data_IF_672276208105
#
_entry.id   IF_672276208105
#
_cell.length_a   1.000
_cell.length_b   1.000
_cell.length_c   1.000
_cell.angle_alpha   90.00
_cell.angle_beta   90.00
_cell.angle_gamma   90.00
#
_symmetry.space_group_name_H-M   'P 1'
#
loop_
_entity.id
_entity.type
_entity.pdbx_description
1 polymer ?
#
# COMPACT_ATOMS: atom_id res chain seq x y z
N UNK A 1 11.90 -21.80 -12.78
CA UNK A 1 10.37 -21.53 -12.40
C UNK A 1 9.73 -20.42 -13.62
N UNK A 2 9.76 -20.47 -13.97
CA UNK A 2 9.00 -19.64 -15.88
C UNK A 2 8.05 -18.65 -15.08
N UNK A 3 8.69 -17.69 -15.49
CA UNK A 3 7.66 -16.37 -14.94
C UNK A 3 6.48 -15.85 -16.33
N UNK A 4 6.47 -16.78 -17.22
CA UNK A 4 5.97 -16.27 -18.71
C UNK A 4 4.57 -17.05 -18.14
N UNK A 5 4.27 -18.30 -17.54
CA UNK A 5 3.21 -18.90 -17.36
C UNK A 5 1.90 -18.62 -16.70
N UNK A 6 1.73 -17.41 -15.98
CA UNK A 6 0.52 -16.66 -15.00
C UNK A 6 -0.07 -15.71 -15.48
N UNK A 7 0.03 -15.26 -17.29
CA UNK A 7 -0.24 -13.85 -17.63
C UNK A 7 -1.27 -14.51 -18.39
N UNK A 8 -2.72 -15.01 -17.94
CA UNK A 8 -3.91 -15.47 -18.45
C UNK A 8 -4.29 -14.23 -19.79
N UNK A 9 -3.97 -14.20 -20.60
CA UNK A 9 -3.91 -13.06 -21.57
C UNK A 9 -4.81 -12.78 -22.68
N UNK A 10 -6.11 -13.28 -21.49
CA UNK A 10 -7.54 -13.25 -22.01
C UNK A 10 -8.28 -12.35 -21.86
N UNK A 11 -9.62 -12.31 -22.56
CA UNK A 11 -10.48 -11.61 -21.97
C UNK A 11 -10.93 -12.31 -20.41
N UNK A 12 -11.80 -10.93 -19.44
CA UNK A 12 -12.14 -11.93 -18.65
C UNK A 12 -13.57 -11.36 -18.16
N UNK A 13 -14.47 -12.22 -17.45
CA UNK A 13 -15.50 -11.32 -17.16
C UNK A 13 -15.46 -10.89 -15.84
N UNK A 14 -16.06 -9.41 -15.44
CA UNK A 14 -16.75 -9.18 -14.66
C UNK A 14 -16.73 -9.30 -13.14
N UNK A 15 -17.14 -10.44 -12.79
CA UNK A 15 -17.57 -11.27 -12.06
C UNK A 15 -15.88 -11.98 -11.65
N UNK A 16 -15.20 -12.65 -12.49
CA UNK A 16 -13.57 -12.85 -12.08
C UNK A 16 -12.82 -11.58 -11.57
N UNK A 17 -13.24 -10.45 -11.86
CA UNK A 17 -12.39 -9.50 -11.69
C UNK A 17 -12.70 -9.19 -10.40
N UNK A 18 -14.07 -8.88 -10.07
CA UNK A 18 -14.85 -9.14 -8.84
C UNK A 18 -13.97 -9.83 -7.84
N UNK A 19 -13.88 -10.81 -7.96
CA UNK A 19 -13.10 -12.33 -7.28
C UNK A 19 -11.76 -12.04 -6.60
N UNK A 20 -11.42 -11.58 -8.30
CA UNK A 20 -9.22 -11.29 -8.14
C UNK A 20 -9.53 -9.89 -6.65
N UNK A 21 -10.30 -9.25 -6.75
CA UNK A 21 -10.73 -7.77 -6.01
C UNK A 21 -10.68 -8.26 -4.62
N UNK A 22 -11.63 -9.24 -4.16
CA UNK A 22 -11.44 -9.98 -2.62
C UNK A 22 -10.04 -10.21 -2.05
N UNK A 23 -9.12 -10.06 -2.39
CA UNK A 23 -7.49 -10.84 -2.51
C UNK A 23 -6.98 -9.35 -1.40
N UNK A 24 -7.07 -8.56 -2.34
CA UNK A 24 -7.01 -7.06 -2.28
C UNK A 24 -6.61 -7.07 -0.59
N UNK A 25 -5.89 -6.18 0.21
CA UNK A 25 -5.90 -5.76 1.48
C UNK A 25 -6.05 -4.19 1.53
N UNK A 26 -5.90 -4.09 2.82
CA UNK A 26 -6.01 -2.89 3.37
C UNK A 26 -4.67 -2.36 4.23
N UNK A 27 -4.11 -1.24 4.24
CA UNK A 27 -3.25 -0.80 5.56
C UNK A 27 -3.65 -0.05 5.97
N UNK A 28 -3.78 0.46 7.26
CA UNK A 28 -4.20 1.12 8.17
C UNK A 28 -3.23 2.58 8.11
N UNK A 29 -3.56 3.82 8.10
CA UNK A 29 -3.18 4.93 8.04
C UNK A 29 -2.50 5.39 9.21
N UNK A 30 -3.02 4.50 10.40
CA UNK A 30 -2.92 4.65 11.59
C UNK A 30 -3.94 5.61 12.07
N UNK A 31 -4.62 6.28 11.37
CA UNK A 31 -5.84 7.31 12.08
C UNK A 31 -7.93 6.79 11.30
N UNK A 32 -8.08 6.16 12.23
CA UNK A 32 -9.40 5.66 12.24
C UNK A 32 -10.18 6.49 11.35
N UNK A 33 -10.13 7.98 11.33
CA UNK A 33 -11.01 9.15 10.44
C UNK A 33 -10.44 9.05 9.23
N UNK A 34 -9.65 8.71 8.86
CA UNK A 34 -8.66 8.67 7.34
C UNK A 34 -8.96 7.08 7.01
N UNK A 35 -8.78 6.41 7.64
CA UNK A 35 -8.90 4.93 7.70
C UNK A 35 -10.76 4.73 6.85
N UNK A 36 -11.42 5.07 7.83
CA UNK A 36 -12.86 5.25 7.47
C UNK A 36 -13.08 5.79 5.87
N UNK A 37 -12.86 7.11 5.85
CA UNK A 37 -12.96 7.98 4.71
C UNK A 37 -12.40 7.05 3.38
N UNK A 38 -11.21 6.55 3.33
CA UNK A 38 -10.73 5.42 2.15
C UNK A 38 -11.09 3.93 2.62
N UNK A 39 -12.09 3.91 3.00
CA UNK A 39 -12.68 2.39 3.20
C UNK A 39 -12.21 1.44 3.85
N UNK A 40 -11.41 1.83 4.62
CA UNK A 40 -10.37 0.81 5.79
C UNK A 40 -9.00 1.09 5.91
N UNK A 41 -8.55 2.19 4.33
CA UNK A 41 -7.16 1.88 4.56
C UNK A 41 -6.46 2.04 3.37
N UNK A 42 -5.60 2.39 3.15
CA UNK A 42 -4.60 2.40 1.85
C UNK A 42 -4.52 1.16 1.29
N UNK A 43 -5.67 0.91 -0.21
CA UNK A 43 -5.74 -0.62 -0.88
C UNK A 43 -4.75 -0.98 -1.52
N UNK A 44 -4.44 -2.26 -1.81
CA UNK A 44 -3.84 -3.04 -2.01
C UNK A 44 -3.93 -3.40 -3.89
N UNK A 45 -2.82 -3.65 -4.69
CA UNK A 45 -2.50 -3.86 -6.10
C UNK A 45 -3.35 -2.60 -6.64
N UNK A 46 -3.31 -1.21 -6.21
CA UNK A 46 -3.83 0.10 -6.46
C UNK A 46 -2.84 1.31 -6.38
N UNK A 47 -3.18 2.10 -6.97
CA UNK A 47 -2.00 3.74 -6.59
C UNK A 47 -2.92 4.32 -5.91
N UNK A 48 -2.53 4.90 -4.64
CA UNK A 48 -2.98 5.66 -3.85
C UNK A 48 -1.88 7.26 -3.73
N UNK A 49 -2.49 8.21 -4.20
CA UNK A 49 -1.75 9.78 -4.74
C UNK A 49 -2.25 10.75 -3.23
N UNK A 50 -1.26 11.09 -2.79
CA UNK A 50 -1.59 11.86 -1.73
C UNK A 50 -1.42 13.38 -2.16
N UNK A 51 -1.81 14.03 -2.21
CA UNK A 51 -0.99 15.67 -2.61
C UNK A 51 -1.82 16.83 -1.63
N UNK A 52 -0.71 17.95 -1.63
CA UNK A 52 -0.76 19.33 -1.12
C UNK A 52 0.30 20.09 -0.79
N UNK A 53 -0.02 21.41 0.17
CA UNK A 53 0.81 22.02 0.47
C UNK A 53 2.14 22.00 1.35
N UNK A 54 3.21 22.63 1.39
CA UNK A 54 4.58 21.72 2.67
C UNK A 54 3.74 22.13 4.19
N UNK A 55 3.64 21.18 5.22
CA UNK A 55 3.85 20.58 6.44
C UNK A 55 2.08 20.49 6.27
N UNK A 56 1.30 19.30 5.21
CA UNK A 56 0.13 19.07 5.50
C UNK A 56 0.27 17.88 5.34
N UNK A 57 1.46 16.68 6.44
CA UNK A 57 1.16 15.53 6.58
C UNK A 57 1.32 15.05 5.96
N UNK A 58 1.97 14.95 4.65
CA UNK A 58 2.15 13.77 2.92
C UNK A 58 3.26 12.89 3.65
N UNK A 59 4.47 13.64 4.02
CA UNK A 59 5.71 13.25 4.55
C UNK A 59 5.45 12.06 5.75
N UNK A 60 5.00 12.47 6.92
CA UNK A 60 4.34 11.85 7.58
C UNK A 60 3.64 10.79 7.72
N UNK A 61 2.70 10.87 6.67
CA UNK A 61 1.58 9.56 6.40
C UNK A 61 2.53 8.40 5.69
N UNK A 62 3.40 8.93 5.05
CA UNK A 62 4.49 8.12 4.04
C UNK A 62 5.20 7.31 5.13
N UNK A 63 5.70 7.75 6.36
CA UNK A 63 5.92 7.31 7.48
C UNK A 63 5.72 6.57 8.36
N UNK A 64 4.27 7.03 8.63
CA UNK A 64 3.70 6.00 9.08
C UNK A 64 3.25 4.82 8.89
N UNK A 65 2.92 4.79 7.46
CA UNK A 65 2.74 4.06 6.25
C UNK A 65 3.85 2.42 6.10
N UNK A 66 5.33 3.00 6.25
CA UNK A 66 6.42 2.64 6.27
C UNK A 66 6.38 1.48 7.29
N UNK A 67 5.81 1.87 9.10
CA UNK A 67 5.88 1.14 9.78
C UNK A 67 4.27 0.11 9.81
N UNK A 68 3.13 0.62 9.60
CA UNK A 68 1.86 0.01 9.07
C UNK A 68 1.79 -1.29 8.32
N UNK A 69 2.74 -0.88 7.73
CA UNK A 69 2.66 -2.03 6.40
C UNK A 69 3.56 -3.34 7.03
N UNK A 70 4.47 -2.98 7.95
CA UNK A 70 5.24 -4.08 8.88
C UNK A 70 4.59 -4.95 9.45
N UNK A 71 3.23 -4.50 10.10
CA UNK A 71 2.38 -4.97 11.17
C UNK A 71 1.30 -6.04 10.29
N UNK A 72 1.38 -7.21 11.05
CA UNK A 72 0.24 -8.69 10.64
C UNK A 72 -1.34 -7.38 10.94
N UNK A 73 -1.92 -7.33 9.86
CA UNK A 73 -3.42 -6.95 10.67
C UNK A 73 -4.46 -8.11 10.72
N UNK A 74 -4.69 -8.75 11.88
CA UNK A 74 -5.45 -9.54 12.37
C UNK A 74 -7.08 -9.54 11.50
N UNK A 75 -7.65 -8.40 11.31
CA UNK A 75 -8.52 -8.40 10.58
C UNK A 75 -9.01 -8.73 9.26
N UNK A 76 -7.30 -8.35 8.63
CA UNK A 76 -7.34 -9.15 7.00
C UNK A 76 -6.62 -10.31 7.09
N UNK A 77 -6.14 -10.68 5.26
CA UNK A 77 -5.23 -11.60 5.28
C UNK A 77 -3.84 -11.04 5.01
N UNK A 78 -4.23 -9.81 5.53
CA UNK A 78 -2.15 -9.16 5.60
C UNK A 78 -1.86 -9.50 6.69
N UNK A 79 -0.25 -10.00 6.39
CA UNK A 79 0.40 -10.91 7.16
C UNK A 79 1.34 -9.80 7.42
N UNK A 80 1.79 -8.37 7.08
CA UNK A 80 3.50 -7.60 6.61
C UNK A 80 4.15 -7.92 6.10
N UNK A 81 4.63 -6.48 5.19
CA UNK A 81 5.43 -7.00 4.32
C UNK A 81 6.32 -6.02 4.00
N UNK A 82 7.69 -6.12 3.57
CA UNK A 82 8.88 -5.04 3.22
C UNK A 82 8.22 -4.02 2.76
N UNK A 83 8.55 -2.61 3.03
CA UNK A 83 8.37 -1.34 2.54
C UNK A 83 9.44 -0.84 1.75
N UNK A 84 9.64 -0.21 0.96
CA UNK A 84 10.41 0.32 0.15
C UNK A 84 9.99 1.98 0.44
N UNK A 85 10.94 3.12 0.45
CA UNK A 85 10.74 4.74 0.82
C UNK A 85 11.84 5.22 -0.32
N UNK A 86 10.97 6.05 -1.23
CA UNK A 86 11.78 6.72 -2.17
C UNK A 86 11.44 8.35 -1.61
N UNK A 87 12.86 8.89 -1.94
CA UNK A 87 12.94 10.02 -1.29
C UNK A 87 13.14 10.91 -2.47
N UNK A 88 12.98 11.89 -2.69
CA UNK A 88 13.42 13.10 -4.08
C UNK A 88 13.54 14.42 -3.56
N UNK A 89 13.45 14.53 -2.39
CA UNK A 89 13.52 15.93 -1.31
C UNK A 89 14.12 16.07 -0.14
N UNK A 90 14.64 15.04 0.23
CA UNK A 90 15.76 14.57 1.06
C UNK A 90 14.75 15.03 2.60
N UNK A 91 13.86 14.70 2.37
CA UNK A 91 13.09 14.52 3.63
C UNK A 91 13.40 13.85 4.49
N UNK A 92 13.43 12.63 4.55
CA UNK A 92 13.32 11.68 5.06
C UNK A 92 14.75 11.26 6.28
N UNK A 93 14.06 11.55 7.30
CA UNK A 93 14.55 11.50 8.73
C UNK A 93 14.77 9.96 8.86
N UNK A 94 16.19 9.45 9.64
CA UNK A 94 15.94 8.19 9.82
C UNK A 94 15.97 8.23 11.72
N UNK A 95 15.09 7.20 11.90
CA UNK A 95 14.93 6.35 12.94
C UNK A 95 14.94 4.40 12.93
N UNK A 96 14.47 4.11 11.76
CA UNK A 96 14.50 2.84 11.14
C UNK A 96 14.10 2.56 9.42
N UNK A 97 14.49 2.02 9.24
CA UNK A 97 14.93 0.70 7.92
C UNK A 97 15.08 1.64 6.11
N UNK A 98 15.35 0.91 5.34
CA UNK A 98 16.03 1.35 3.80
C UNK A 98 14.98 1.32 2.55
N UNK A 99 14.83 1.90 2.41
CA UNK A 99 14.92 2.38 0.35
C UNK A 99 13.72 1.89 -0.29
N UNK A 100 13.06 2.55 -1.08
CA UNK A 100 12.08 3.23 -2.02
C UNK A 100 10.26 2.92 -2.04
N UNK A 101 9.77 3.85 -1.87
CA UNK A 101 8.51 3.29 -2.11
C UNK A 101 7.25 3.73 -3.34
N UNK A 102 7.59 2.46 -3.85
CA UNK A 102 6.20 2.21 -4.48
C UNK A 102 5.41 0.89 -3.26
N UNK A 103 4.31 0.94 -3.30
CA UNK A 103 3.42 -0.09 -2.83
C UNK A 103 3.05 -0.98 -3.89
N UNK A 104 4.03 -1.76 -4.49
CA UNK A 104 3.43 -2.81 -5.39
C UNK A 104 3.29 -3.94 -4.96
N UNK A 105 1.90 -3.98 -4.47
CA UNK A 105 1.43 -6.03 -4.16
C UNK A 105 1.35 -6.43 -4.84
N UNK A 106 2.46 -7.07 -4.96
CA UNK A 106 2.04 -8.67 -5.99
C UNK A 106 1.20 -9.48 -4.95
#
# INVERSE_FOLDING_TARGET
MHFKDRIKNGFITALEVVERRKLCFRISTGSRELDKLLGGGIESQAITEVFGEFRTGKTQLSHTLCATCQMPNAMTSFKGGKVIFIDTENTFRLASSYYLVFLFPF
#
